data_IF_656943137679
#
_entry.id   IF_656943137679
#
_cell.length_a   1.000
_cell.length_b   1.000
_cell.length_c   1.000
_cell.angle_alpha   90.00
_cell.angle_beta   90.00
_cell.angle_gamma   90.00
#
_symmetry.space_group_name_H-M   'P 1'
#
loop_
_entity.id
_entity.type
_entity.pdbx_description
1 polymer ?
#
# COMPACT_ATOMS: atom_id res chain seq x y z
N UNK A 1 -20.97 15.98 -17.05
CA UNK A 1 -20.61 14.52 -16.69
C UNK A 1 -20.16 13.99 -15.14
N UNK A 2 -20.64 14.12 -14.29
CA UNK A 2 -20.34 13.37 -12.86
C UNK A 2 -19.44 12.38 -12.71
N UNK A 3 -18.42 13.23 -11.54
CA UNK A 3 -17.43 12.35 -11.28
C UNK A 3 -17.51 10.66 -11.71
N UNK A 4 -18.65 10.32 -10.85
CA UNK A 4 -19.16 8.72 -11.07
C UNK A 4 -19.50 7.82 -12.16
N UNK A 5 -19.70 9.14 -13.32
CA UNK A 5 -19.84 8.63 -14.58
C UNK A 5 -18.43 8.78 -15.43
N UNK A 6 -17.30 8.98 -15.04
CA UNK A 6 -15.98 9.06 -15.15
C UNK A 6 -15.41 7.72 -14.84
N UNK A 7 -15.65 7.56 -13.36
CA UNK A 7 -15.40 6.27 -12.64
C UNK A 7 -16.02 4.75 -13.18
N UNK A 8 -16.88 4.82 -13.40
CA UNK A 8 -17.48 3.80 -14.12
C UNK A 8 -17.11 3.38 -14.86
N UNK A 9 -16.97 4.22 -16.25
CA UNK A 9 -16.35 4.14 -17.12
C UNK A 9 -14.71 4.02 -17.27
N UNK A 10 -13.98 4.13 -16.52
CA UNK A 10 -12.46 3.91 -16.50
C UNK A 10 -12.43 2.47 -15.54
N UNK A 11 -13.32 2.20 -14.68
CA UNK A 11 -13.46 0.63 -14.14
C UNK A 11 -13.73 -0.01 -15.17
N UNK A 12 -15.15 0.31 -16.28
CA UNK A 12 -15.01 -1.08 -17.12
C UNK A 12 -13.85 -0.91 -17.97
N UNK A 13 -13.54 0.15 -18.76
CA UNK A 13 -12.44 -0.17 -19.61
C UNK A 13 -11.31 -0.76 -18.91
N UNK A 14 -10.76 -0.67 -17.94
CA UNK A 14 -10.07 -1.78 -16.93
C UNK A 14 -9.97 -2.95 -16.69
N UNK A 15 -11.57 -3.29 -16.28
CA UNK A 15 -11.44 -4.72 -16.41
C UNK A 15 -11.98 -5.88 -17.38
N UNK A 16 -11.84 -4.79 -18.58
CA UNK A 16 -11.60 -5.82 -19.87
C UNK A 16 -10.32 -5.93 -20.19
N UNK A 17 -9.30 -4.91 -19.28
CA UNK A 17 -7.62 -5.76 -19.56
C UNK A 17 -7.25 -6.62 -19.24
N UNK A 18 -6.93 -7.48 -20.35
CA UNK A 18 -6.17 -8.83 -20.07
C UNK A 18 -4.68 -8.20 -18.91
N UNK A 19 -4.22 -7.63 -18.86
CA UNK A 19 -3.39 -7.70 -17.90
C UNK A 19 -3.80 -6.87 -16.96
N UNK A 20 -4.78 -6.43 -16.35
CA UNK A 20 -5.40 -6.72 -14.92
C UNK A 20 -5.79 -8.09 -14.27
N UNK A 21 -6.20 -8.72 -15.56
CA UNK A 21 -6.72 -10.26 -14.84
C UNK A 21 -5.52 -11.25 -14.90
N UNK A 22 -4.02 -11.18 -15.58
CA UNK A 22 -2.94 -11.64 -15.55
C UNK A 22 -2.20 -10.94 -14.06
N UNK A 23 -3.18 -9.71 -13.27
CA UNK A 23 -1.73 -9.33 -12.05
C UNK A 23 -3.08 -9.99 -11.04
N UNK A 24 -4.45 -9.83 -11.37
CA UNK A 24 -5.35 -10.56 -10.27
C UNK A 24 -5.11 -12.13 -10.26
N UNK A 25 -4.60 -13.04 -11.54
CA UNK A 25 -4.67 -14.38 -11.49
C UNK A 25 -2.72 -14.19 -10.53
N UNK A 26 -2.39 -13.66 -10.89
CA UNK A 26 -0.72 -13.60 -10.08
C UNK A 26 -1.41 -13.56 -8.57
N UNK A 27 -1.80 -12.54 -8.17
CA UNK A 27 -2.06 -12.18 -7.30
C UNK A 27 -2.81 -13.38 -5.74
N UNK A 28 -3.87 -13.48 -6.20
CA UNK A 28 -4.44 -15.33 -6.23
C UNK A 28 -3.91 -16.64 -5.87
N UNK A 29 -3.08 -16.70 -7.15
CA UNK A 29 -1.63 -17.84 -6.79
C UNK A 29 -1.11 -17.38 -6.18
N UNK A 30 -0.37 -16.18 -5.78
CA UNK A 30 0.57 -15.78 -4.96
C UNK A 30 0.16 -15.99 -3.55
N UNK A 31 -1.04 -15.49 -3.00
CA UNK A 31 -1.75 -15.21 -2.26
C UNK A 31 -2.44 -16.68 -1.27
N UNK A 32 -2.72 -17.77 -2.29
CA UNK A 32 -3.40 -18.48 -1.90
C UNK A 32 -1.73 -19.71 -1.95
N UNK A 33 -0.87 -19.77 -2.45
CA UNK A 33 0.42 -20.60 -2.45
C UNK A 33 1.21 -20.20 -1.30
N UNK A 34 1.14 -18.38 -0.70
CA UNK A 34 2.25 -17.92 0.56
C UNK A 34 0.87 -18.54 1.41
N UNK A 35 -0.15 -18.48 1.85
CA UNK A 35 -0.98 -19.30 2.47
C UNK A 35 -0.50 -20.57 3.24
N UNK A 36 -0.14 -21.59 2.02
CA UNK A 36 -0.26 -22.48 1.91
C UNK A 36 1.20 -23.10 2.48
N UNK A 37 2.27 -22.40 2.06
CA UNK A 37 3.91 -21.94 2.48
C UNK A 37 3.59 -21.56 3.70
N UNK A 38 2.98 -20.98 4.40
CA UNK A 38 2.79 -20.37 5.72
C UNK A 38 2.71 -21.53 6.82
N UNK A 39 1.17 -22.17 6.12
CA UNK A 39 0.75 -23.52 7.27
C UNK A 39 1.91 -24.53 7.45
N UNK A 40 2.17 -24.96 6.25
CA UNK A 40 3.06 -25.83 6.04
C UNK A 40 4.13 -25.73 7.38
N UNK A 41 5.08 -24.55 6.81
CA UNK A 41 6.33 -24.25 7.15
C UNK A 41 6.64 -22.93 8.12
N UNK A 42 5.62 -22.97 9.16
CA UNK A 42 5.56 -21.39 9.87
C UNK A 42 6.88 -20.87 10.60
N UNK A 43 7.59 -21.64 10.81
CA UNK A 43 9.13 -21.69 11.65
C UNK A 43 10.20 -20.85 11.08
N UNK A 44 9.77 -21.12 9.07
CA UNK A 44 10.39 -20.22 8.14
C UNK A 44 9.69 -18.93 7.74
N UNK A 45 8.93 -18.69 8.66
CA UNK A 45 7.82 -17.32 8.54
C UNK A 45 7.74 -16.71 10.12
N UNK A 46 8.24 -16.77 11.34
CA UNK A 46 8.45 -16.50 12.33
C UNK A 46 7.39 -16.91 13.19
N UNK A 47 6.79 -18.03 12.82
CA UNK A 47 5.75 -19.01 14.08
C UNK A 47 6.26 -20.11 14.65
N UNK A 48 7.22 -19.21 15.96
CA UNK A 48 7.86 -20.05 16.64
C UNK A 48 6.21 -21.21 17.69
N UNK A 49 5.41 -20.66 17.85
CA UNK A 49 4.50 -21.93 18.45
C UNK A 49 3.69 -22.23 17.19
N UNK A 50 3.85 -22.72 16.07
CA UNK A 50 3.18 -22.93 14.94
C UNK A 50 2.50 -22.22 13.91
N UNK A 51 1.59 -22.88 13.12
CA UNK A 51 0.77 -22.12 12.20
C UNK A 51 -0.17 -21.46 13.26
N UNK A 52 -0.77 -20.21 12.83
CA UNK A 52 -1.88 -19.52 13.69
C UNK A 52 -2.16 -18.47 12.80
N UNK A 53 -3.57 -18.23 12.74
CA UNK A 53 -4.52 -17.77 11.64
C UNK A 53 -3.96 -15.72 11.88
N UNK A 54 -3.36 -15.15 13.33
CA UNK A 54 -2.62 -14.15 13.20
C UNK A 54 -1.61 -13.90 12.76
N UNK A 55 -1.08 -15.10 12.96
CA UNK A 55 0.73 -14.93 11.91
C UNK A 55 0.11 -15.43 10.37
N UNK A 56 -0.50 -15.67 10.16
CA UNK A 56 -1.18 -15.81 8.77
C UNK A 56 -1.21 -14.47 7.89
N UNK A 57 -2.44 -13.73 8.88
CA UNK A 57 -2.47 -12.07 8.61
C UNK A 57 -1.19 -11.08 8.76
N UNK A 58 -0.24 -11.58 9.41
CA UNK A 58 1.34 -10.72 9.49
C UNK A 58 1.92 -11.23 8.36
N UNK A 59 1.70 -12.10 8.08
CA UNK A 59 2.60 -12.58 6.73
C UNK A 59 2.23 -12.18 5.51
N UNK A 60 0.64 -12.26 5.26
CA UNK A 60 0.09 -11.53 4.20
C UNK A 60 0.06 -10.26 4.13
N UNK A 61 0.06 -9.46 5.27
CA UNK A 61 0.71 -7.81 5.93
C UNK A 61 1.99 -7.58 4.48
N UNK A 62 3.17 -8.58 5.31
CA UNK A 62 4.26 -8.27 4.45
C UNK A 62 4.02 -8.51 2.69
N UNK A 63 3.40 -9.86 2.36
CA UNK A 63 3.15 -10.00 0.61
C UNK A 63 2.35 -8.76 0.17
N UNK A 64 1.44 -7.89 0.84
CA UNK A 64 0.49 -7.28 0.24
C UNK A 64 0.93 -5.65 0.25
N UNK A 65 1.76 -5.58 1.23
CA UNK A 65 2.94 -4.64 1.41
C UNK A 65 4.12 -4.24 0.47
N UNK A 66 4.23 -5.19 -0.37
CA UNK A 66 4.87 -5.25 -1.81
C UNK A 66 4.31 -5.38 -2.81
N UNK A 67 3.33 -5.84 -3.06
CA UNK A 67 2.62 -6.44 -4.17
C UNK A 67 1.61 -4.92 -4.44
N UNK A 68 0.72 -4.24 -3.35
CA UNK A 68 -0.14 -3.15 -3.75
C UNK A 68 0.70 -2.30 -4.75
N UNK A 69 1.57 -1.99 -4.13
CA UNK A 69 2.47 -0.84 -4.85
C UNK A 69 2.95 -1.27 -6.16
N UNK A 70 3.23 -2.30 -6.22
CA UNK A 70 3.32 -2.83 -7.57
C UNK A 70 2.43 -3.10 -8.97
N UNK A 71 1.56 -3.55 -8.00
CA UNK A 71 0.24 -3.77 -9.01
C UNK A 71 -0.39 -2.35 -9.26
N UNK A 72 -0.27 -1.20 -7.97
CA UNK A 72 -0.92 0.01 -8.48
C UNK A 72 -0.18 1.03 -9.55
N UNK A 73 1.24 0.47 -9.62
CA UNK A 73 2.32 1.01 -10.95
C UNK A 73 1.91 0.54 -12.21
N UNK A 74 1.72 -0.64 -12.26
CA UNK A 74 1.23 -1.37 -13.61
C UNK A 74 -0.56 -0.81 -13.90
N UNK A 75 -1.20 -0.69 -13.10
CA UNK A 75 -2.84 0.05 -13.24
C UNK A 75 -2.91 1.25 -13.56
N UNK A 76 -2.38 2.18 -12.83
CA UNK A 76 -2.41 3.45 -12.69
C UNK A 76 -1.73 4.43 -13.49
N UNK A 77 -0.19 3.89 -13.68
CA UNK A 77 0.64 4.41 -14.38
C UNK A 77 0.60 5.36 -15.84
N UNK A 78 -0.59 4.86 -16.52
CA UNK A 78 -0.84 5.84 -17.47
C UNK A 78 -2.44 6.55 -17.18
N UNK A 79 -2.53 6.45 -16.12
CA UNK A 79 -4.34 6.94 -16.16
C UNK A 79 -4.44 8.45 -16.39
N UNK A 80 -3.54 9.31 -16.29
CA UNK A 80 -3.90 10.49 -17.08
C UNK A 80 -2.85 10.69 -18.10
N UNK A 81 -1.25 10.18 -18.12
CA UNK A 81 -0.16 10.92 -18.57
C UNK A 81 -0.65 9.74 -20.65
N UNK A 82 -0.94 8.83 -20.41
CA UNK A 82 -1.19 8.17 -21.60
C UNK A 82 -2.37 8.73 -22.11
N UNK A 83 -3.23 9.31 -21.50
CA UNK A 83 -4.16 10.04 -22.38
C UNK A 83 -3.93 11.68 -22.97
N UNK A 84 -3.32 12.25 -22.16
CA UNK A 84 -2.28 13.74 -22.53
C UNK A 84 -1.22 13.15 -23.87
N UNK A 85 -0.77 12.11 -23.84
CA UNK A 85 0.01 11.75 -24.42
C UNK A 85 -0.69 11.43 -26.18
N UNK A 86 -1.86 10.84 -25.80
CA UNK A 86 -2.40 10.89 -27.10
C UNK A 86 -3.78 11.65 -27.61
N UNK A 87 -3.80 13.04 -26.94
CA UNK A 87 -4.47 14.04 -26.70
C UNK A 87 -5.81 13.56 -26.92
N UNK A 88 -6.68 12.14 -25.69
CA UNK A 88 -7.77 12.08 -25.93
C UNK A 88 -8.61 12.64 -24.98
N UNK A 89 -7.65 13.12 -24.05
CA UNK A 89 -7.77 14.22 -22.65
C UNK A 89 -8.95 15.34 -22.90
N UNK A 90 -8.29 16.15 -24.60
CA UNK A 90 -9.08 17.15 -25.21
C UNK A 90 -10.11 17.15 -25.44
N UNK A 91 -10.67 15.39 -25.94
CA UNK A 91 -12.06 14.92 -26.46
C UNK A 91 -12.83 14.99 -25.20
N UNK A 92 -12.52 14.34 -24.11
CA UNK A 92 -13.44 14.34 -22.68
C UNK A 92 -13.64 15.70 -22.25
N UNK A 93 -12.27 16.42 -22.39
CA UNK A 93 -12.99 17.90 -21.78
C UNK A 93 -13.57 19.37 -22.89
N UNK A 94 -13.69 18.70 -24.46
CA UNK A 94 -14.82 19.48 -25.11
C UNK A 94 -15.73 18.91 -24.52
N UNK A 95 -16.44 18.77 -24.03
CA UNK A 95 -18.15 17.45 -23.25
C UNK A 95 -18.01 18.90 -21.87
N UNK A 96 -19.11 18.80 -21.48
CA UNK A 96 -19.29 19.95 -20.72
C UNK A 96 -18.59 18.97 -18.99
N UNK A 97 -17.54 18.90 -18.94
CA UNK A 97 -16.91 17.99 -17.78
C UNK A 97 -15.90 19.14 -17.43
N UNK A 98 -16.07 18.77 -15.88
CA UNK A 98 -15.05 19.46 -15.04
C UNK A 98 -13.58 18.65 -14.92
N UNK A 99 -12.24 19.26 -15.04
CA UNK A 99 -10.98 18.74 -14.88
C UNK A 99 -11.18 17.98 -13.50
N UNK A 100 -11.66 18.68 -12.18
CA UNK A 100 -11.76 18.10 -10.86
C UNK A 100 -13.09 16.85 -11.22
N UNK A 101 -13.87 16.83 -11.91
CA UNK A 101 -15.09 15.47 -11.93
C UNK A 101 -14.19 14.60 -12.88
N UNK A 102 -13.05 14.47 -13.65
CA UNK A 102 -12.29 13.77 -14.38
C UNK A 102 -11.08 13.10 -13.37
N UNK A 103 -10.16 14.29 -12.44
CA UNK A 103 -9.39 13.52 -11.93
C UNK A 103 -9.54 12.72 -10.62
N UNK A 104 -10.76 13.15 -10.11
CA UNK A 104 -11.42 12.31 -8.94
C UNK A 104 -11.96 10.96 -9.81
N UNK A 105 -13.05 10.83 -10.85
CA UNK A 105 -13.51 9.88 -11.44
C UNK A 105 -12.47 8.97 -11.67
N UNK A 106 -11.07 9.40 -12.25
CA UNK A 106 -9.89 8.30 -12.42
C UNK A 106 -9.28 7.62 -11.04
N UNK A 107 -9.11 8.28 -10.21
CA UNK A 107 -8.65 8.06 -9.15
C UNK A 107 -9.20 6.80 -8.29
N UNK A 108 -11.07 7.19 -8.35
CA UNK A 108 -12.11 6.40 -7.69
C UNK A 108 -11.94 4.90 -8.43
N UNK A 109 -11.85 5.28 -10.10
CA UNK A 109 -11.67 3.94 -11.33
C UNK A 109 -10.87 3.51 -10.90
N UNK A 110 -9.63 3.89 -10.87
CA UNK A 110 -8.61 2.93 -10.35
C UNK A 110 -8.76 2.27 -9.27
N UNK A 111 -8.56 3.10 -7.80
CA UNK A 111 -8.94 2.37 -6.52
C UNK A 111 -9.90 1.60 -6.76
N UNK A 112 -11.45 1.69 -7.09
CA UNK A 112 -11.94 0.07 -7.50
C UNK A 112 -11.77 -0.68 -8.16
N UNK A 113 -10.52 -0.97 -9.15
CA UNK A 113 -9.69 -1.91 -9.67
C UNK A 113 -9.07 -2.65 -9.22
N UNK A 114 -8.01 -1.89 -8.69
CA UNK A 114 -7.54 -2.32 -7.87
C UNK A 114 -7.95 -2.97 -6.27
N UNK A 115 -8.71 -2.90 -5.61
CA UNK A 115 -9.79 -3.29 -4.70
C UNK A 115 -10.46 -4.20 -4.77
N UNK A 116 -11.06 -4.22 -5.86
CA UNK A 116 -11.87 -5.56 -6.21
C UNK A 116 -10.60 -6.67 -6.95
N UNK A 117 -9.52 -6.64 -7.44
CA UNK A 117 -8.48 -7.78 -7.94
C UNK A 117 -7.88 -8.26 -6.46
N UNK A 118 -7.87 -7.59 -5.52
CA UNK A 118 -6.66 -7.55 -4.71
C UNK A 118 -7.97 -8.66 -3.20
N UNK A 119 -8.96 -7.57 -3.63
CA UNK A 119 -10.06 -8.45 -2.50
C UNK A 119 -10.21 -9.68 -3.02
N UNK A 120 -10.40 -10.08 -4.39
CA UNK A 120 -10.65 -11.32 -4.58
C UNK A 120 -9.44 -12.66 -4.40
N UNK A 121 -8.12 -12.44 -4.50
CA UNK A 121 -7.03 -12.77 -3.75
C UNK A 121 -6.93 -13.09 -2.75
N UNK A 122 -7.39 -12.16 -1.85
CA UNK A 122 -7.19 -12.07 -0.01
C UNK A 122 -8.04 -12.76 0.49
N UNK A 123 -9.81 -12.80 -0.43
CA UNK A 123 -10.36 -13.48 -0.11
C UNK A 123 -10.54 -14.77 -0.09
N UNK A 124 -9.67 -15.28 -1.42
CA UNK A 124 -9.21 -16.60 -1.40
C UNK A 124 -8.07 -17.19 -0.46
N UNK A 125 -7.13 -16.24 -0.42
CA UNK A 125 -5.87 -16.44 0.37
C UNK A 125 -6.16 -16.83 1.68
N UNK A 126 -7.15 -16.26 2.46
CA UNK A 126 -7.82 -16.12 3.72
C UNK A 126 -8.74 -17.29 3.93
N UNK A 127 -9.67 -17.70 2.74
CA UNK A 127 -10.70 -18.62 2.73
C UNK A 127 -9.83 -19.75 3.04
N UNK A 128 -8.89 -20.43 1.95
CA UNK A 128 -7.68 -21.83 1.90
C UNK A 128 -7.12 -21.40 3.35
N UNK A 129 -6.56 -20.79 4.11
CA UNK A 129 -5.78 -20.23 5.55
C UNK A 129 -6.83 -20.70 6.54
N UNK A 130 -8.19 -19.89 6.61
CA UNK A 130 -9.04 -20.63 7.47
C UNK A 130 -9.57 -22.10 7.47
N UNK A 131 -9.61 -22.69 6.25
CA UNK A 131 -9.65 -24.01 6.47
C UNK A 131 -8.85 -25.17 6.41
N UNK A 132 -7.43 -24.38 6.35
CA UNK A 132 -6.53 -25.33 6.79
C UNK A 132 -6.21 -25.17 8.36
N UNK A 133 -6.12 -23.98 9.05
CA UNK A 133 -5.87 -23.79 10.37
C UNK A 133 -6.66 -24.02 11.08
N UNK A 134 -8.23 -24.25 10.53
CA UNK A 134 -9.59 -25.03 11.39
C UNK A 134 -10.14 -23.83 12.56
N UNK A 135 -9.57 -22.93 12.16
CA UNK A 135 -10.17 -21.68 12.85
C UNK A 135 -10.25 -20.31 12.14
N UNK A 136 -10.98 -19.30 12.25
CA UNK A 136 -10.70 -17.78 11.62
C UNK A 136 -11.46 -17.27 12.80
N UNK A 137 -10.49 -15.91 12.71
CA UNK A 137 -11.12 -14.71 13.58
C UNK A 137 -11.35 -13.66 12.43
N UNK A 138 -12.63 -13.86 12.76
CA UNK A 138 -13.69 -12.74 11.65
C UNK A 138 -13.34 -11.46 11.98
N UNK A 139 -13.12 -10.66 13.21
CA UNK A 139 -13.06 -9.49 13.13
C UNK A 139 -11.61 -8.99 13.00
N UNK A 140 -10.35 -9.76 13.06
CA UNK A 140 -9.13 -9.68 12.76
C UNK A 140 -8.96 -9.87 11.22
N UNK A 141 -9.91 -10.97 10.73
CA UNK A 141 -9.63 -10.43 9.18
C UNK A 141 -10.21 -9.48 8.27
N UNK A 142 -11.48 -8.81 8.77
CA UNK A 142 -12.40 -7.75 8.50
C UNK A 142 -11.54 -6.65 8.65
N UNK A 143 -10.83 -6.15 9.57
CA UNK A 143 -10.30 -5.33 9.93
C UNK A 143 -8.99 -5.15 8.61
N UNK A 144 -8.25 -6.26 8.56
CA UNK A 144 -7.01 -6.60 8.05
C UNK A 144 -7.37 -6.17 6.28
N UNK A 145 -8.44 -6.84 6.14
CA UNK A 145 -9.44 -6.60 4.54
C UNK A 145 -9.66 -4.83 4.63
N UNK A 146 -9.94 -4.60 5.35
CA UNK A 146 -10.75 -2.99 4.79
C UNK A 146 -9.46 -2.79 5.40
N UNK A 147 -8.78 -2.17 5.79
CA UNK A 147 -7.17 -1.99 5.67
C UNK A 147 -6.23 -1.95 4.46
N UNK A 148 -6.23 -3.00 4.24
CA UNK A 148 -5.35 -3.02 3.13
C UNK A 148 -6.08 -2.74 1.62
N UNK A 149 -7.51 -3.29 1.75
CA UNK A 149 -8.28 -2.45 0.46
C UNK A 149 -7.84 -1.01 0.46
N UNK A 150 -7.93 -0.29 2.11
CA UNK A 150 -7.82 1.31 1.94
C UNK A 150 -6.39 1.99 1.46
N UNK A 151 -5.25 0.77 1.67
CA UNK A 151 -3.69 0.99 0.89
C UNK A 151 -3.32 0.93 0.10
N UNK A 152 -4.48 0.26 -0.49
CA UNK A 152 -5.03 -0.02 -2.15
C UNK A 152 -5.61 1.33 -3.18
N UNK A 153 -6.48 1.60 -1.83
CA UNK A 153 -7.05 2.61 -2.96
C UNK A 153 -5.86 4.11 -2.27
N UNK A 154 -5.07 4.61 -1.74
CA UNK A 154 -4.07 5.06 -1.30
C UNK A 154 -3.15 4.82 -2.17
N UNK A 155 -2.37 3.89 -2.74
CA UNK A 155 -1.43 3.61 -3.94
C UNK A 155 -2.39 3.85 -4.75
N UNK A 156 -3.38 3.82 -5.31
CA UNK A 156 -4.19 3.95 -6.65
C UNK A 156 -4.14 5.72 -6.84
N UNK A 157 -4.20 6.72 -5.53
CA UNK A 157 -4.34 8.02 -5.33
C UNK A 157 -2.83 8.14 -5.80
N UNK A 158 -2.16 8.03 -5.10
CA UNK A 158 -0.66 8.22 -5.25
C UNK A 158 0.05 8.51 -6.75
N UNK A 159 -0.29 7.21 -7.36
CA UNK A 159 -0.17 6.97 -8.81
C UNK A 159 -1.08 8.05 -9.53
N UNK A 160 -2.17 7.79 -9.61
CA UNK A 160 -2.90 8.97 -10.22
C UNK A 160 -2.63 9.58 -10.15
N UNK A 161 -2.29 10.37 -9.10
CA UNK A 161 -1.63 11.97 -8.84
C UNK A 161 -0.02 12.06 -9.19
N UNK A 162 0.63 11.06 -9.43
CA UNK A 162 1.95 11.49 -10.11
C UNK A 162 1.81 10.91 -11.90
N UNK A 163 1.06 10.57 -12.40
CA UNK A 163 1.16 10.34 -13.67
C UNK A 163 -0.05 11.95 -14.38
N UNK A 164 -1.28 12.59 -13.28
CA UNK A 164 -1.60 13.55 -13.62
C UNK A 164 -0.39 14.91 -13.63
N UNK A 165 0.56 14.73 -12.60
CA UNK A 165 1.75 15.96 -12.69
C UNK A 165 2.63 15.77 -13.70
N UNK A 166 2.34 14.97 -14.64
CA UNK A 166 3.09 14.80 -15.99
C UNK A 166 2.88 15.10 -17.20
N UNK A 167 3.40 15.45 -18.46
CA UNK A 167 2.95 15.41 -19.85
C UNK A 167 3.43 13.77 -20.38
N UNK A 168 4.08 13.26 -20.60
CA UNK A 168 4.25 11.94 -20.98
C UNK A 168 4.65 10.90 -20.05
N UNK A 169 3.96 9.54 -20.86
CA UNK A 169 4.09 8.69 -19.91
C UNK A 169 5.27 7.64 -19.18
N UNK A 170 6.32 8.34 -20.50
CA UNK A 170 7.51 7.80 -19.95
C UNK A 170 8.05 8.85 -18.49
N UNK A 171 7.92 10.10 -18.18
CA UNK A 171 8.03 10.59 -17.29
C UNK A 171 7.22 10.35 -15.93
N UNK A 172 6.32 10.13 -15.95
CA UNK A 172 5.23 8.91 -15.35
C UNK A 172 5.49 7.66 -14.83
N UNK A 173 6.09 6.67 -15.75
CA UNK A 173 6.71 5.66 -15.36
C UNK A 173 8.43 5.78 -14.38
N UNK A 174 8.93 6.64 -15.13
CA UNK A 174 9.99 7.20 -14.16
C UNK A 174 9.87 7.25 -12.66
N UNK A 175 8.79 8.40 -12.30
CA UNK A 175 8.62 9.36 -11.33
C UNK A 175 7.71 8.16 -10.23
N UNK A 176 6.94 6.96 -10.88
CA UNK A 176 6.22 5.46 -9.91
C UNK A 176 7.35 4.88 -9.74
N UNK A 177 7.90 4.84 -10.40
CA UNK A 177 9.37 3.73 -10.38
C UNK A 177 10.29 3.84 -9.40
N UNK A 178 10.51 5.46 -9.18
CA UNK A 178 11.49 6.20 -8.49
C UNK A 178 10.55 6.61 -7.30
N UNK A 179 9.55 6.20 -6.92
CA UNK A 179 8.92 6.36 -5.60
C UNK A 179 8.50 5.65 -5.07
N UNK A 180 8.65 3.84 -5.62
CA UNK A 180 8.26 2.59 -5.26
C UNK A 180 9.73 2.75 -4.67
N UNK A 181 10.99 2.75 -5.20
CA UNK A 181 12.49 2.62 -4.83
C UNK A 181 12.94 3.42 -3.79
N UNK A 182 12.56 4.26 -3.71
CA UNK A 182 12.58 5.58 -2.12
C UNK A 182 11.63 4.98 -1.54
N UNK A 183 10.36 5.03 -1.49
CA UNK A 183 9.57 4.86 -0.24
C UNK A 183 9.40 2.93 0.04
N UNK A 184 9.68 2.32 -0.73
CA UNK A 184 9.38 1.10 -0.38
C UNK A 184 10.21 -0.23 -0.41
N UNK A 185 11.61 -0.02 -0.86
CA UNK A 185 12.71 -0.29 -0.98
C UNK A 185 13.72 0.14 -0.40
N UNK A 186 14.23 1.61 -0.30
CA UNK A 186 15.27 2.40 0.46
C UNK A 186 14.63 2.66 2.12
N UNK A 187 13.33 3.16 1.88
CA UNK A 187 13.60 4.00 3.25
C UNK A 187 13.23 3.51 4.53
N UNK A 188 13.12 2.12 4.66
CA UNK A 188 13.42 1.29 6.19
C UNK A 188 15.18 1.37 6.60
N UNK A 189 16.25 1.49 5.57
CA UNK A 189 17.43 2.06 5.59
C UNK A 189 18.01 3.78 5.90
N UNK A 190 16.50 4.65 5.45
CA UNK A 190 17.40 6.09 5.50
C UNK A 190 16.97 6.42 6.75
N UNK A 191 16.22 6.15 7.56
CA UNK A 191 16.52 6.22 9.45
C UNK A 191 17.95 5.77 9.91
N UNK A 192 17.93 4.69 9.59
CA UNK A 192 19.03 3.87 10.16
C UNK A 192 20.37 4.96 9.74
N UNK A 193 20.25 5.12 8.59
CA UNK A 193 21.85 5.32 8.29
C UNK A 193 22.09 6.54 8.18
N UNK A 194 20.86 7.46 8.65
CA UNK A 194 21.08 8.97 9.38
C UNK A 194 21.67 8.46 10.70
N UNK A 195 21.13 7.96 11.52
CA UNK A 195 21.58 7.59 12.84
C UNK A 195 22.85 7.28 12.87
N UNK A 196 23.20 6.23 11.91
CA UNK A 196 24.76 5.85 12.13
C UNK A 196 25.56 6.86 11.85
N UNK A 197 25.30 7.67 10.27
CA UNK A 197 26.03 8.86 10.30
C UNK A 197 26.42 9.83 11.67
N UNK A 198 24.98 10.06 12.30
CA UNK A 198 24.82 11.34 13.26
C UNK A 198 25.81 10.82 14.48
N UNK A 199 25.75 9.58 14.73
CA UNK A 199 26.79 8.51 15.84
C UNK A 199 28.19 8.24 15.94
N UNK A 200 28.76 8.72 14.84
CA UNK A 200 29.94 8.91 14.57
C UNK A 200 30.09 7.30 13.73
N UNK A 201 29.10 6.97 12.82
CA UNK A 201 29.35 5.44 12.35
C UNK A 201 29.75 4.34 13.24
N UNK A 202 28.53 4.49 14.19
CA UNK A 202 28.38 3.12 15.16
C UNK A 202 26.57 3.67 15.46
N UNK A 203 26.10 2.46 16.11
CA UNK A 203 24.39 2.15 16.08
C UNK A 203 24.55 2.79 17.71
N UNK A 204 23.70 3.48 18.70
CA UNK A 204 23.58 3.58 19.65
C UNK A 204 23.39 2.63 20.67
N UNK A 205 23.06 2.72 21.67
CA UNK A 205 22.65 1.52 22.20
C UNK A 205 20.76 1.64 22.87
N UNK A 206 20.67 3.08 22.12
CA UNK A 206 19.20 3.22 22.29
C UNK A 206 19.20 4.24 21.34
N UNK A 207 17.44 4.02 20.61
CA UNK A 207 17.66 4.37 19.41
C UNK A 207 16.77 5.60 19.81
N UNK A 208 16.91 6.59 18.86
CA UNK A 208 16.48 8.47 18.92
C UNK A 208 15.46 7.58 18.30
N UNK A 209 14.06 8.75 19.58
CA UNK A 209 12.52 8.20 19.24
C UNK A 209 12.03 9.00 17.91
N UNK A 210 12.86 9.57 17.18
CA UNK A 210 12.86 10.46 15.81
C UNK A 210 12.29 9.43 14.53
N UNK A 211 13.67 8.23 15.16
CA UNK A 211 13.38 7.27 13.94
C UNK A 211 12.13 6.25 13.78
N UNK A 212 11.34 6.18 14.76
CA UNK A 212 10.60 5.51 14.71
C UNK A 212 9.13 6.61 13.57
N UNK A 213 9.02 8.05 13.79
CA UNK A 213 8.45 8.73 13.42
C UNK A 213 8.73 8.74 11.60
N UNK A 214 9.95 9.22 11.65
CA UNK A 214 10.56 8.71 10.14
C UNK A 214 10.48 7.76 9.69
N UNK A 215 10.49 6.05 9.95
CA UNK A 215 10.31 5.21 9.31
C UNK A 215 8.51 5.21 8.58
N UNK A 216 7.93 5.32 10.00
CA UNK A 216 6.44 5.26 9.38
C UNK A 216 6.04 6.72 8.41
N UNK A 217 6.93 7.36 7.43
CA UNK A 217 6.81 8.08 6.48
C UNK A 217 6.12 6.99 4.92
N UNK A 218 6.99 6.20 5.37
CA UNK A 218 6.88 5.18 3.96
C UNK A 218 5.30 4.43 4.33
N UNK A 219 4.24 4.52 2.84
CA UNK A 219 3.15 3.90 3.27
C UNK A 219 3.15 2.83 3.81
N UNK A 220 3.76 1.58 3.00
CA UNK A 220 3.97 -0.17 3.52
C UNK A 220 4.07 -0.33 5.43
N UNK A 221 5.08 1.11 5.53
CA UNK A 221 5.51 0.81 7.09
C UNK A 221 4.08 1.97 7.72
N UNK A 222 3.40 2.55 7.65
CA UNK A 222 1.84 3.32 7.77
C UNK A 222 0.99 2.23 7.83
N UNK A 223 0.70 1.34 6.89
CA UNK A 223 -0.05 0.33 6.46
C UNK A 223 -0.16 -0.39 8.12
N UNK A 224 1.51 -0.81 7.93
CA UNK A 224 1.42 -1.76 9.12
C UNK A 224 0.86 -1.62 10.05
N UNK A 225 1.69 -0.40 10.83
CA UNK A 225 1.31 0.31 11.96
C UNK A 225 -0.01 0.13 12.21
N UNK A 226 -1.02 1.46 11.12
CA UNK A 226 -2.64 1.08 11.01
C UNK A 226 -3.05 -0.34 11.48
N UNK A 227 -2.73 -1.46 11.17
CA UNK A 227 -3.20 -2.35 11.28
C UNK A 227 -2.92 -3.06 12.63
N UNK A 228 -1.83 -2.66 13.37
CA UNK A 228 -1.54 -2.76 14.59
C UNK A 228 -2.25 -2.47 15.51
N UNK A 229 -2.36 -0.80 15.38
CA UNK A 229 -3.20 0.10 15.91
C UNK A 229 -4.31 -0.53 16.22
N UNK A 230 -5.18 -0.92 15.06
CA UNK A 230 -6.41 -1.36 15.23
C UNK A 230 -6.85 -2.82 15.57
N UNK A 231 -5.85 -3.78 15.97
CA UNK A 231 -5.69 -5.05 16.63
C UNK A 231 -4.82 -5.22 17.35
N UNK A 232 -5.47 -4.47 18.31
CA UNK A 232 -3.74 -4.58 19.94
C UNK A 232 -3.72 -5.90 20.03
N UNK A 233 -2.36 -6.57 20.34
CA UNK A 233 -1.98 -7.43 20.68
C UNK A 233 -2.00 -8.54 19.30
N UNK A 234 -2.29 -7.82 18.22
CA UNK A 234 -2.14 -8.85 17.13
C UNK A 234 -0.57 -9.43 17.40
N UNK A 235 0.21 -8.24 17.09
CA UNK A 235 2.02 -8.56 17.29
C UNK A 235 2.44 -9.62 17.70
N UNK A 236 1.98 -9.36 18.83
CA UNK A 236 2.66 -10.43 19.96
C UNK A 236 2.04 -11.90 19.81
N UNK A 237 0.17 -11.90 19.34
CA UNK A 237 0.09 -13.33 19.10
C UNK A 237 0.60 -13.73 17.39
N UNK A 238 0.81 -13.09 16.59
CA UNK A 238 1.55 -13.76 15.64
C UNK A 238 3.07 -14.18 15.50
N UNK A 239 3.58 -13.99 17.17
CA UNK A 239 4.84 -14.35 17.20
C UNK A 239 6.13 -13.27 16.49
N UNK A 240 5.37 -12.30 16.22
CA UNK A 240 6.05 -11.66 15.47
C UNK A 240 7.21 -10.78 16.59
N UNK A 241 8.05 -11.57 17.32
CA UNK A 241 8.96 -10.38 17.53
C UNK A 241 9.64 -9.36 16.95
N UNK A 242 9.27 -8.37 17.59
CA UNK A 242 9.51 -6.82 16.82
C UNK A 242 10.82 -7.11 15.91
N UNK A 243 10.94 -6.93 14.33
CA UNK A 243 12.51 -7.07 13.79
C UNK A 243 13.19 -6.59 14.64
N UNK A 244 14.10 -7.42 15.33
CA UNK A 244 14.92 -6.67 16.40
C UNK A 244 15.74 -6.20 15.27
N UNK A 245 16.01 -4.93 16.00
CA UNK A 245 17.15 -3.99 15.45
C UNK A 245 18.69 -4.15 16.08
N UNK A 246 18.88 -4.99 15.17
CA UNK A 246 20.18 -6.09 15.74
C UNK A 246 20.48 -6.48 16.91
N UNK A 247 21.31 -7.09 17.59
CA UNK A 247 21.64 -8.09 18.05
C UNK A 247 21.91 -7.32 19.42
N UNK A 248 21.32 -7.06 20.48
CA UNK A 248 21.48 -6.34 21.83
C UNK A 248 21.02 -5.19 22.18
N UNK A 249 19.65 -4.71 21.44
CA UNK A 249 18.94 -3.34 21.90
C UNK A 249 17.74 -3.78 22.50
N UNK A 250 18.12 -3.15 24.02
CA UNK A 250 16.59 -3.27 25.13
C UNK A 250 15.38 -2.59 24.71
N UNK A 251 13.91 -3.18 24.61
CA UNK A 251 13.18 -2.11 24.22
C UNK A 251 12.95 -1.16 26.06
N UNK A 252 12.67 0.28 26.11
CA UNK A 252 12.56 0.81 27.17
C UNK A 252 10.75 0.96 27.31
N UNK A 253 9.76 1.07 27.90
CA UNK A 253 8.76 1.81 28.10
C UNK A 253 8.74 2.89 29.06
N UNK A 254 8.28 4.03 28.95
CA UNK A 254 7.54 4.19 28.65
C UNK A 254 6.43 5.34 27.46
N UNK A 255 5.95 4.89 26.63
CA UNK A 255 5.06 5.58 25.29
C UNK A 255 4.78 6.52 24.83
N UNK A 256 5.55 7.82 24.42
CA UNK A 256 5.13 8.70 23.73
C UNK A 256 3.90 8.87 22.90
N UNK A 257 2.40 9.28 22.35
CA UNK A 257 1.92 9.27 22.21
C UNK A 257 2.12 9.06 20.24
N UNK A 258 3.73 9.63 19.96
CA UNK A 258 4.23 9.67 18.68
C UNK A 258 4.94 8.14 18.28
N UNK A 259 4.97 7.27 19.57
CA UNK A 259 5.56 6.06 19.07
C UNK A 259 4.45 4.83 18.83
N UNK A 260 3.18 5.63 18.84
CA UNK A 260 1.95 5.02 19.35
C UNK A 260 1.58 4.39 17.77
N UNK A 261 1.19 2.87 17.38
CA UNK A 261 0.63 2.46 16.25
C UNK A 261 -0.52 3.37 15.41
N UNK A 262 -1.24 4.07 16.11
CA UNK A 262 -1.94 5.00 15.69
C UNK A 262 -1.70 6.19 14.82
N UNK A 263 -0.13 6.85 14.99
CA UNK A 263 0.77 6.90 14.19
C UNK A 263 0.09 7.08 12.60
N UNK A 264 0.25 5.53 12.18
CA UNK A 264 0.10 5.04 10.94
C UNK A 264 -1.22 5.47 10.24
N UNK A 265 -2.21 5.67 10.57
CA UNK A 265 -3.69 5.73 10.60
C UNK A 265 -3.58 7.35 9.69
N UNK A 266 -2.43 8.23 10.67
CA UNK A 266 -2.89 9.35 10.57
C UNK A 266 -1.63 9.92 8.70
N UNK A 267 -0.70 8.96 9.00
CA UNK A 267 0.21 8.88 7.71
C UNK A 267 -0.01 8.58 6.53
N UNK A 268 -1.17 7.31 6.81
CA UNK A 268 -1.81 6.76 5.80
C UNK A 268 -2.83 7.65 5.06
N UNK A 269 -3.62 8.29 6.35
CA UNK A 269 -4.51 9.23 5.68
C UNK A 269 -3.76 10.79 5.02
N UNK A 270 -2.81 10.70 5.25
CA UNK A 270 -1.76 12.11 4.60
C UNK A 270 -1.25 11.50 3.43
N UNK A 271 -1.17 10.68 3.21
CA UNK A 271 -0.68 9.57 1.87
C UNK A 271 -2.02 9.96 0.88
N UNK A 272 -3.16 9.63 1.41
CA UNK A 272 -4.61 9.88 0.36
C UNK A 272 -4.48 10.86 0.09
N UNK A 273 -4.55 12.13 1.38
CA UNK A 273 -4.97 13.62 0.73
C UNK A 273 -3.89 14.35 -0.22
N UNK A 274 -2.82 14.64 0.03
CA UNK A 274 -1.31 15.44 0.10
C UNK A 274 -1.36 14.96 -1.62
N UNK A 275 -1.13 13.21 -1.93
CA UNK A 275 -0.87 13.18 -3.69
C UNK A 275 -2.32 13.69 -4.08
N UNK A 276 -3.34 13.49 -3.36
CA UNK A 276 -4.70 14.45 -4.36
C UNK A 276 -4.64 15.55 -5.11
N UNK A 277 -4.42 15.76 -3.47
CA UNK A 277 -4.20 17.67 -3.47
C UNK A 277 -2.98 17.95 -4.67
N UNK A 278 -2.08 17.72 -4.57
CA UNK A 278 -0.96 18.13 -5.44
C UNK A 278 -1.10 17.35 -7.02
N UNK A 279 -2.00 16.35 -7.16
CA UNK A 279 -2.09 15.78 -8.45
C UNK A 279 -3.38 16.54 -9.24
N UNK A 280 -4.25 16.81 -8.49
CA UNK A 280 -5.15 17.58 -8.73
C UNK A 280 -4.71 19.17 -9.27
N UNK A 281 -4.18 19.78 -8.15
CA UNK A 281 -3.23 21.21 -8.73
C UNK A 281 -2.89 21.17 -9.93
N UNK A 282 -1.39 19.84 -10.08
CA UNK A 282 -0.76 19.89 -11.10
C UNK A 282 -1.77 19.87 -12.64
N UNK A 283 -2.37 18.97 -12.31
CA UNK A 283 -3.97 18.84 -13.21
C UNK A 283 -4.37 19.63 -13.81
N UNK A 284 -4.62 20.63 -13.11
CA UNK A 284 -5.92 21.81 -12.90
C UNK A 284 -5.47 23.46 -13.72
N UNK A 285 -3.43 23.18 -13.40
CA UNK A 285 -2.49 24.34 -13.75
C UNK A 285 -2.20 24.18 -15.13
N UNK A 286 -2.17 22.67 -15.67
CA UNK A 286 -1.72 22.46 -16.89
C UNK A 286 -2.31 22.84 -18.02
N UNK A 287 -1.58 23.22 -18.72
CA UNK A 287 -2.26 23.32 -20.57
C UNK A 287 -2.29 21.96 -21.01
N UNK A 288 -3.65 22.16 -21.58
CA UNK A 288 -3.84 20.40 -21.86
C UNK A 288 -4.05 20.56 -23.57
#
# INVERSE_FOLDING_TARGET
>A
MTWLSVAKKDFRDAIQSRALWALVAVFVVLSVFSTYAYVEVPEMFGGAGGASFAGLLFFTIGLSGLFVPLAAIVVCYKSLAGERELGSIKLLLSLPTNRFNVFIGKVLGRAAVLTVGLGVGLLFGLGVGSFLLGGIDIFAAFVFLAVTLSFAAVYAGIMVGISASTGSTSRATTLALGFFVVFELLWDVVPMAVVYIVNGFGLPSTMPEWVFLVSQVSPSSAYLSTVVALLPGFAEVAGATPAQTGVGVEAVEPDPFYLSPEVGIVVLALWLVVPFLIGYYRFNVADL
#
